data_IF_689284268788
#
_entry.id   IF_689284268788
#
_cell.length_a   1.000
_cell.length_b   1.000
_cell.length_c   1.000
_cell.angle_alpha   90.00
_cell.angle_beta   90.00
_cell.angle_gamma   90.00
#
_symmetry.space_group_name_H-M   'P 1'
#
loop_
_entity.id
_entity.type
_entity.pdbx_description
1 polymer ?
#
# COMPACT_ATOMS: atom_id res chain seq x y z
N UNK A 1 2.88 -13.67 26.51
CA UNK A 1 1.52 -14.34 27.20
C UNK A 1 0.50 -14.37 26.00
N UNK A 2 0.00 -14.95 25.77
CA UNK A 2 -1.08 -14.80 24.72
C UNK A 2 -2.11 -13.94 25.54
N UNK A 3 -2.43 -12.91 24.40
CA UNK A 3 -3.38 -11.64 25.28
C UNK A 3 -4.75 -12.01 25.71
N UNK A 4 -4.77 -13.76 25.62
CA UNK A 4 -6.43 -13.65 25.61
C UNK A 4 -6.44 -14.69 26.84
N UNK A 5 -5.47 -14.97 27.75
CA UNK A 5 -5.17 -15.70 28.94
C UNK A 5 -4.60 -14.79 30.36
N UNK A 6 -5.08 -13.85 30.56
CA UNK A 6 -4.37 -12.38 31.21
C UNK A 6 -6.06 -12.22 31.75
N UNK A 7 -6.01 -11.95 32.79
CA UNK A 7 -7.56 -11.08 33.64
C UNK A 7 -7.38 -9.89 33.34
N UNK A 8 -7.58 -9.14 32.51
CA UNK A 8 -7.42 -7.81 32.21
C UNK A 8 -7.79 -6.86 33.51
N UNK A 9 -8.65 -6.97 34.74
CA UNK A 9 -8.87 -6.34 35.96
C UNK A 9 -7.43 -5.97 36.60
N UNK A 10 -6.32 -7.17 36.84
CA UNK A 10 -5.32 -7.90 37.52
C UNK A 10 -3.94 -6.89 37.32
N UNK A 11 -4.09 -6.52 35.60
CA UNK A 11 -2.90 -5.97 34.46
C UNK A 11 -2.74 -4.48 34.72
N UNK A 12 -2.30 -3.73 36.35
CA UNK A 12 -2.49 -2.64 36.33
C UNK A 12 -1.55 -2.17 35.27
N UNK A 13 -2.18 -1.21 34.57
CA UNK A 13 -1.54 0.03 33.50
C UNK A 13 -0.92 -0.63 32.31
N UNK A 14 -0.51 -2.18 32.13
CA UNK A 14 0.28 -2.74 31.01
C UNK A 14 -0.04 -2.72 29.99
N UNK A 15 0.25 -1.70 28.84
CA UNK A 15 -0.61 -1.82 27.47
C UNK A 15 -1.20 -3.46 26.98
N UNK A 16 -2.29 -3.47 26.73
CA UNK A 16 -3.41 -4.76 26.13
C UNK A 16 -2.78 -4.72 24.83
N UNK A 17 -1.82 -5.72 24.00
CA UNK A 17 -1.49 -5.88 22.99
C UNK A 17 -2.54 -7.13 22.15
N UNK A 18 -4.00 -6.26 21.91
CA UNK A 18 -4.70 -6.85 21.33
C UNK A 18 -4.21 -6.97 19.81
N UNK A 19 -5.02 -8.26 19.41
CA UNK A 19 -3.90 -8.51 17.70
C UNK A 19 -4.70 -7.90 16.74
N UNK A 20 -3.30 -7.82 16.21
CA UNK A 20 -3.71 -6.58 14.70
C UNK A 20 -5.14 -6.64 13.85
N UNK A 21 -5.86 -6.18 13.63
CA UNK A 21 -7.13 -5.97 13.35
C UNK A 21 -7.34 -5.22 11.74
N UNK A 22 -8.00 -6.29 10.62
CA UNK A 22 -8.26 -5.96 9.26
C UNK A 22 -8.39 -4.61 9.09
N UNK A 23 -9.47 -3.74 9.37
CA UNK A 23 -10.06 -2.67 9.60
C UNK A 23 -9.43 -1.63 10.07
N UNK A 24 -8.50 -1.40 10.46
CA UNK A 24 -7.67 -0.41 11.41
C UNK A 24 -6.73 -0.12 10.79
N UNK A 25 -6.85 0.35 9.54
CA UNK A 25 -5.65 1.28 8.53
C UNK A 25 -6.02 2.47 7.45
N UNK A 26 -5.01 3.42 7.73
CA UNK A 26 -5.65 4.11 7.03
C UNK A 26 -3.74 4.25 5.71
N UNK A 27 -4.15 4.70 4.46
CA UNK A 27 -3.35 5.08 3.42
C UNK A 27 -3.19 6.46 3.30
N UNK A 28 -2.17 6.94 2.90
CA UNK A 28 -1.79 8.13 2.23
C UNK A 28 -1.06 7.91 0.99
N UNK A 29 -1.33 9.00 0.38
CA UNK A 29 -0.40 9.87 -0.60
C UNK A 29 0.13 10.86 -1.13
N UNK A 30 1.15 10.87 -1.24
CA UNK A 30 2.09 12.75 -1.42
C UNK A 30 1.56 13.49 -2.47
N UNK A 31 1.01 12.83 -3.70
CA UNK A 31 0.72 13.49 -4.78
C UNK A 31 -1.02 13.81 -3.98
N UNK A 32 -1.68 13.71 -3.69
CA UNK A 32 -2.35 13.99 -3.16
C UNK A 32 -2.96 15.14 -2.07
N UNK A 33 -3.86 16.40 -2.21
CA UNK A 33 -4.00 16.96 -1.53
C UNK A 33 -5.27 17.60 -1.23
N UNK A 34 -5.98 16.67 -0.86
CA UNK A 34 -7.63 16.84 -0.81
C UNK A 34 -7.89 17.51 0.80
N UNK A 35 -8.86 18.64 0.35
CA UNK A 35 -9.58 19.28 2.03
C UNK A 35 -10.60 18.65 2.16
N UNK A 36 -11.02 18.42 3.62
CA UNK A 36 -10.36 18.19 4.64
C UNK A 36 -9.23 16.95 4.66
N UNK A 37 -8.32 16.61 5.06
CA UNK A 37 -6.97 15.66 5.35
C UNK A 37 -6.17 15.64 4.86
N UNK A 38 -5.66 16.47 3.60
CA UNK A 38 -3.81 16.48 3.05
C UNK A 38 -4.13 15.34 1.79
N UNK A 39 -2.56 14.44 2.70
CA UNK A 39 -2.51 13.19 2.06
C UNK A 39 -3.43 12.08 2.34
N UNK A 40 -4.00 12.32 3.36
CA UNK A 40 -4.60 10.98 3.88
C UNK A 40 -5.82 10.80 3.55
N UNK A 41 -6.42 9.66 2.75
CA UNK A 41 -7.48 9.44 2.24
C UNK A 41 -8.57 8.61 3.00
N UNK A 42 -8.99 9.32 3.37
CA UNK A 42 -9.90 8.78 4.47
C UNK A 42 -11.26 8.29 3.53
N UNK A 43 -11.26 8.16 2.56
CA UNK A 43 -12.11 7.84 1.70
C UNK A 43 -11.74 6.01 1.12
N UNK A 44 -10.67 5.89 1.49
CA UNK A 44 -9.97 4.26 0.98
C UNK A 44 -10.54 3.40 1.76
N UNK A 45 -11.42 2.36 1.50
CA UNK A 45 -12.20 1.41 1.98
C UNK A 45 -11.01 -0.18 2.06
N UNK A 46 -10.40 -0.40 1.04
CA UNK A 46 -9.35 -1.74 0.99
C UNK A 46 -8.06 -0.99 0.60
N UNK A 47 -7.36 -1.63 1.19
CA UNK A 47 -5.49 -1.75 0.77
C UNK A 47 -4.78 -3.01 0.71
N UNK A 48 -4.10 -3.95 -0.12
CA UNK A 48 -3.50 -4.75 -0.09
C UNK A 48 -2.37 -4.54 0.07
N UNK A 49 -1.64 -5.09 1.71
CA UNK A 49 -0.33 -5.13 2.01
C UNK A 49 0.61 -5.34 0.87
N UNK A 50 1.86 -5.04 0.67
CA UNK A 50 3.02 -5.51 -0.33
C UNK A 50 3.43 -6.92 0.03
N UNK A 51 3.81 -7.45 -0.80
CA UNK A 51 4.06 -8.63 -0.95
C UNK A 51 4.94 -9.13 -1.79
N UNK A 52 5.79 -10.31 -1.82
CA UNK A 52 6.59 -10.39 -2.64
C UNK A 52 7.05 -11.95 -2.67
N UNK A 53 8.04 -12.28 -4.06
CA UNK A 53 7.86 -13.65 -4.14
C UNK A 53 9.69 -13.54 -4.66
N UNK A 54 9.70 -14.59 -3.96
CA UNK A 54 11.27 -15.45 -4.05
C UNK A 54 11.39 -16.11 -5.30
N UNK A 55 11.58 -15.71 -6.21
CA UNK A 55 12.21 -16.69 -7.52
C UNK A 55 13.15 -18.53 -7.32
N UNK A 56 12.83 -18.86 -7.61
CA UNK A 56 13.86 -20.64 -7.06
C UNK A 56 14.08 -21.39 -8.85
N UNK A 57 15.75 -21.01 -8.84
CA UNK A 57 16.75 -21.82 -10.01
C UNK A 57 17.02 -23.15 -9.53
N UNK A 58 16.23 -24.22 -10.13
CA UNK A 58 16.59 -25.20 -9.73
C UNK A 58 17.79 -26.02 -10.55
N UNK A 59 18.52 -26.81 -9.85
CA UNK A 59 19.39 -27.52 -10.10
C UNK A 59 19.42 -29.10 -9.85
N UNK A 60 19.30 -29.73 -10.81
CA UNK A 60 19.32 -31.28 -10.81
C UNK A 60 20.91 -31.83 -10.57
N UNK A 61 20.98 -32.72 -9.67
CA UNK A 61 22.29 -33.53 -9.60
C UNK A 61 21.58 -34.82 -9.37
N UNK A 62 22.10 -35.96 -10.65
CA UNK A 62 21.46 -37.57 -10.18
C UNK A 62 20.05 -37.37 -10.03
N UNK A 63 19.32 -38.25 -9.31
CA UNK A 63 18.28 -38.37 -8.08
C UNK A 63 17.53 -36.99 -7.55
N UNK A 64 18.69 -35.85 -7.52
CA UNK A 64 17.98 -34.72 -6.25
C UNK A 64 17.66 -33.88 -7.14
N UNK A 65 16.67 -32.81 -6.64
CA UNK A 65 16.74 -31.63 -6.96
C UNK A 65 17.05 -30.65 -5.72
N UNK A 66 18.01 -29.73 -6.23
CA UNK A 66 18.65 -28.67 -5.56
C UNK A 66 17.72 -27.27 -5.85
N UNK A 67 17.43 -26.50 -4.87
CA UNK A 67 16.93 -25.24 -4.92
C UNK A 67 17.96 -23.82 -4.50
N UNK A 68 18.07 -23.28 -5.39
CA UNK A 68 18.74 -21.94 -5.17
C UNK A 68 17.86 -20.79 -5.40
N UNK A 69 17.86 -19.36 -4.34
CA UNK A 69 17.40 -18.24 -4.68
C UNK A 69 17.97 -17.81 -5.57
N UNK A 70 16.69 -17.04 -6.21
CA UNK A 70 16.66 -16.29 -7.35
C UNK A 70 16.48 -15.12 -7.25
N UNK A 71 15.67 -14.25 -7.97
CA UNK A 71 15.34 -12.92 -7.82
C UNK A 71 14.40 -12.63 -7.43
N UNK A 72 13.86 -11.21 -6.21
CA UNK A 72 12.91 -10.95 -5.54
C UNK A 72 12.28 -10.26 -6.56
N UNK A 73 10.83 -10.54 -6.47
CA UNK A 73 9.89 -9.51 -7.10
C UNK A 73 8.76 -8.90 -6.11
N UNK A 74 8.37 -7.71 -6.23
CA UNK A 74 7.18 -7.53 -5.74
C UNK A 74 5.66 -7.27 -6.27
N UNK A 75 5.05 -7.84 -5.71
CA UNK A 75 3.35 -7.41 -5.83
C UNK A 75 2.77 -6.50 -5.92
N UNK A 76 1.83 -5.98 -7.31
CA UNK A 76 1.08 -4.51 -6.80
C UNK A 76 0.69 -4.86 -5.98
N UNK A 77 -0.23 -3.41 -5.35
CA UNK A 77 -0.83 -3.03 -4.43
C UNK A 77 -1.99 -2.79 -5.16
N UNK A 78 -3.18 -3.09 -4.64
CA UNK A 78 -4.75 -2.53 -4.74
C UNK A 78 -4.93 -2.10 -3.91
N UNK A 79 -5.82 -0.69 -3.74
CA UNK A 79 -6.52 0.17 -3.28
C UNK A 79 -7.98 0.42 -3.66
N UNK A 80 -8.75 0.30 -2.71
CA UNK A 80 -9.85 0.68 -3.42
C UNK A 80 -10.40 1.58 -2.67
N UNK A 81 -10.75 2.25 -3.54
CA UNK A 81 -11.87 4.13 -2.70
C UNK A 81 -13.25 3.87 -2.99
N UNK A 82 -14.12 4.73 -2.09
CA UNK A 82 -15.13 5.37 -2.11
C UNK A 82 -14.81 6.82 -3.41
N UNK A 83 -15.86 7.43 -4.17
CA UNK A 83 -15.79 8.58 -4.61
C UNK A 83 -16.53 9.27 -3.95
N UNK A 84 -16.10 10.11 -2.77
CA UNK A 84 -16.78 11.09 -2.43
C UNK A 84 -17.14 12.08 -3.58
N UNK A 85 -18.10 13.43 -3.91
CA UNK A 85 -18.65 14.01 -4.57
C UNK A 85 -17.14 15.85 -3.89
N UNK A 86 -16.87 15.74 -2.94
CA UNK A 86 -15.85 16.12 -2.28
C UNK A 86 -14.68 16.15 -1.46
N UNK A 87 -13.74 15.88 -1.89
CA UNK A 87 -13.04 16.33 -2.96
C UNK A 87 -13.32 15.26 -4.13
N UNK A 88 -13.73 15.99 -5.79
CA UNK A 88 -13.38 14.36 -6.21
C UNK A 88 -12.41 14.24 -6.73
N UNK A 89 -13.12 12.59 -6.64
CA UNK A 89 -11.78 11.68 -6.49
C UNK A 89 -11.22 11.15 -8.02
N UNK A 90 -12.62 11.35 -8.96
CA UNK A 90 -12.22 11.28 -10.43
C UNK A 90 -11.77 12.36 -11.16
N UNK A 91 -11.82 13.55 -10.63
CA UNK A 91 -10.74 14.75 -10.93
C UNK A 91 -9.33 14.37 -10.67
N UNK A 92 -9.26 13.99 -9.46
CA UNK A 92 -7.91 13.95 -8.71
C UNK A 92 -7.01 12.73 -9.71
N UNK A 93 -7.66 11.78 -9.59
CA UNK A 93 -6.69 10.66 -9.96
C UNK A 93 -6.57 10.80 -11.41
N UNK A 94 -7.86 11.34 -12.63
CA UNK A 94 -7.46 11.65 -13.95
C UNK A 94 -6.26 12.66 -14.01
N UNK A 95 -6.21 13.61 -12.72
CA UNK A 95 -5.35 14.80 -12.66
C UNK A 95 -3.60 14.27 -12.52
N UNK A 96 -3.91 13.55 -11.90
CA UNK A 96 -2.43 12.30 -11.37
C UNK A 96 -1.92 11.66 -12.62
N UNK A 97 -2.60 11.47 -13.49
CA UNK A 97 -2.91 10.67 -14.72
C UNK A 97 -2.19 11.15 -15.99
N UNK A 98 -2.86 12.97 -15.81
CA UNK A 98 -1.79 13.62 -16.90
C UNK A 98 -0.89 14.36 -16.13
N UNK A 99 -0.45 14.42 -15.40
CA UNK A 99 0.70 14.55 -14.87
C UNK A 99 1.90 13.58 -14.42
N UNK A 100 1.55 12.15 -14.51
CA UNK A 100 2.19 11.34 -15.23
C UNK A 100 2.88 11.46 -16.47
N UNK A 101 2.42 11.98 -17.16
CA UNK A 101 2.37 11.87 -18.55
C UNK A 101 1.56 11.58 -19.86
N UNK A 102 0.66 10.85 -19.14
CA UNK A 102 -0.75 10.71 -20.31
C UNK A 102 -1.20 11.97 -20.92
N UNK A 103 -1.04 12.46 -21.76
CA UNK A 103 -1.63 13.03 -23.30
C UNK A 103 -2.18 12.43 -24.27
N UNK A 104 -3.65 12.42 -24.36
CA UNK A 104 -4.27 11.95 -25.66
C UNK A 104 -3.49 13.07 -27.12
N UNK A 105 -2.57 12.12 -27.98
CA UNK A 105 -2.23 13.06 -28.76
C UNK A 105 -3.60 13.75 -29.70
N UNK A 106 -3.65 15.50 -29.87
CA UNK A 106 -4.40 16.33 -30.63
C UNK A 106 -3.59 16.53 -31.82
N UNK A 107 -2.58 15.95 -31.77
CA UNK A 107 -1.45 16.43 -33.02
C UNK A 107 -0.43 15.74 -33.24
N UNK A 108 -0.09 14.89 -34.81
CA UNK A 108 1.32 14.48 -35.13
C UNK A 108 2.39 14.60 -34.36
N UNK A 109 2.42 16.04 -33.68
CA UNK A 109 4.12 16.61 -32.85
C UNK A 109 3.87 15.97 -31.44
N UNK A 110 2.67 15.59 -31.04
CA UNK A 110 2.62 15.35 -30.04
C UNK A 110 3.48 14.07 -29.55
N UNK A 111 4.71 14.31 -29.03
CA UNK A 111 5.70 12.82 -29.42
C UNK A 111 5.85 12.92 -27.44
N UNK A 112 4.86 13.38 -26.65
CA UNK A 112 5.22 13.56 -25.16
C UNK A 112 4.51 11.84 -24.83
N UNK A 113 5.28 11.26 -24.14
CA UNK A 113 4.73 10.04 -23.42
C UNK A 113 5.03 10.08 -21.92
N UNK A 114 4.86 9.15 -21.58
CA UNK A 114 4.48 8.97 -19.91
C UNK A 114 5.97 8.24 -19.64
N UNK A 115 6.48 9.28 -18.28
CA UNK A 115 7.66 8.77 -17.92
C UNK A 115 7.85 8.08 -16.85
N UNK A 116 8.84 7.24 -15.81
CA UNK A 116 8.59 6.75 -14.82
C UNK A 116 9.26 7.60 -13.64
N UNK A 117 9.91 8.82 -14.67
CA UNK A 117 9.70 9.89 -13.16
C UNK A 117 9.28 10.58 -12.73
N UNK A 118 7.95 10.90 -14.21
CA UNK A 118 6.86 11.88 -14.04
C UNK A 118 5.66 10.86 -13.00
N UNK A 119 5.45 9.77 -13.62
CA UNK A 119 4.74 8.79 -12.96
C UNK A 119 4.74 8.80 -11.55
N UNK A 120 6.04 7.86 -11.05
CA UNK A 120 6.41 8.83 -9.83
C UNK A 120 6.05 9.61 -8.71
N UNK A 121 6.46 10.68 -9.41
CA UNK A 121 6.74 11.96 -8.87
C UNK A 121 5.16 12.80 -8.69
N UNK A 122 4.35 11.95 -9.64
CA UNK A 122 2.85 12.82 -9.71
C UNK A 122 2.16 11.89 -8.70
N UNK A 123 2.17 10.37 -8.52
CA UNK A 123 1.94 9.97 -7.46
C UNK A 123 2.33 10.20 -5.75
N UNK A 124 3.68 10.60 -5.55
CA UNK A 124 4.71 10.39 -4.62
C UNK A 124 4.76 9.45 -3.64
N UNK A 125 5.10 9.70 -2.33
CA UNK A 125 5.28 8.73 -1.56
C UNK A 125 4.15 8.11 -1.36
N UNK A 126 4.04 6.62 -1.42
CA UNK A 126 3.09 6.21 -1.30
C UNK A 126 2.89 5.70 0.37
N UNK A 127 2.47 5.77 1.54
CA UNK A 127 2.20 4.82 2.74
C UNK A 127 0.78 3.97 3.46
N UNK A 128 0.89 2.84 3.61
CA UNK A 128 0.07 1.94 4.40
C UNK A 128 0.14 2.07 5.96
N UNK A 129 -0.66 2.65 6.58
CA UNK A 129 -0.35 1.98 8.12
C UNK A 129 -1.09 1.66 8.92
N UNK A 130 -1.41 0.60 9.59
CA UNK A 130 -2.10 -0.33 10.31
C UNK A 130 -2.20 0.89 11.85
N UNK A 131 -3.19 0.33 12.83
CA UNK A 131 -3.22 1.57 13.48
C UNK A 131 -3.66 0.57 14.84
N UNK A 132 -3.50 0.65 15.84
CA UNK A 132 -4.07 0.28 17.18
C UNK A 132 -5.21 0.62 17.66
N UNK A 133 -5.82 0.52 18.87
CA UNK A 133 -7.17 1.04 19.39
C UNK A 133 -7.29 2.73 20.13
N UNK A 134 -6.23 3.07 20.10
CA UNK A 134 -6.02 4.28 20.33
C UNK A 134 -6.02 5.26 19.51
N UNK A 135 -5.45 4.73 18.10
CA UNK A 135 -5.30 5.43 16.58
C UNK A 135 -3.42 6.07 16.49
N UNK A 136 -2.85 4.81 17.63
CA UNK A 136 -1.67 5.43 16.93
C UNK A 136 -1.03 3.95 15.86
N UNK A 137 -0.12 4.69 14.94
CA UNK A 137 0.33 3.73 13.92
C UNK A 137 1.45 2.25 14.24
N UNK A 138 1.03 1.11 14.48
CA UNK A 138 1.77 0.14 14.62
C UNK A 138 2.57 -0.82 13.43
N UNK A 139 2.12 -0.76 12.44
CA UNK A 139 3.10 -1.00 11.41
C UNK A 139 2.79 -0.19 10.05
N UNK A 140 3.87 0.32 9.55
CA UNK A 140 3.89 1.70 8.53
C UNK A 140 4.81 0.99 7.15
N UNK A 141 3.99 0.54 5.46
CA UNK A 141 4.30 -0.01 4.79
C UNK A 141 4.54 1.01 4.00
N UNK A 142 6.07 1.69 3.49
CA UNK A 142 6.05 2.91 2.60
C UNK A 142 6.94 2.30 1.23
N UNK A 143 6.16 2.70 -0.34
CA UNK A 143 6.39 2.23 -1.21
C UNK A 143 7.16 3.00 -2.18
N UNK A 144 8.20 2.84 -2.17
CA UNK A 144 8.95 3.74 -3.09
C UNK A 144 9.15 3.79 -4.26
N UNK A 145 8.68 4.64 -5.24
CA UNK A 145 8.53 4.76 -6.54
C UNK A 145 7.17 4.36 -7.36
N UNK A 146 6.35 4.47 -6.58
CA UNK A 146 4.83 4.04 -6.98
C UNK A 146 4.49 4.62 -7.83
N UNK A 147 3.49 4.14 -8.70
CA UNK A 147 2.68 4.39 -9.95
C UNK A 147 1.81 3.78 -10.59
N UNK A 148 0.61 4.46 -10.81
CA UNK A 148 -0.15 3.93 -11.10
C UNK A 148 -0.20 3.01 -12.42
N UNK A 149 -1.10 1.61 -12.29
CA UNK A 149 -0.26 1.07 -13.54
C UNK A 149 -2.28 1.00 -13.87
N UNK A 150 -3.12 0.73 -13.33
CA UNK A 150 -4.83 0.29 -13.48
C UNK A 150 -5.32 1.24 -12.65
N UNK A 151 -6.41 1.84 -13.19
CA UNK A 151 -7.37 2.63 -12.77
C UNK A 151 -8.91 2.37 -13.31
N UNK A 152 -9.56 1.97 -12.66
CA UNK A 152 -11.16 1.50 -13.06
C UNK A 152 -12.20 2.80 -11.36
N UNK A 153 -12.77 3.15 -12.42
CA UNK A 153 -13.44 4.47 -12.27
C UNK A 153 -14.75 3.82 -11.87
N UNK A 154 -14.86 2.49 -11.55
CA UNK A 154 -16.09 1.90 -11.34
C UNK A 154 -17.90 1.96 -12.42
N UNK A 155 -18.75 0.61 -11.85
CA UNK A 155 -19.24 0.80 -12.76
C UNK A 155 -20.69 1.64 -12.69
N UNK A 156 -21.89 1.95 -13.61
CA UNK A 156 -23.03 2.54 -13.10
C UNK A 156 -23.84 1.65 -13.72
N UNK A 157 -25.25 1.53 -12.65
CA UNK A 157 -26.23 0.66 -12.80
C UNK A 157 -27.60 1.34 -12.41
N UNK A 158 -28.54 1.86 -12.74
CA UNK A 158 -29.64 2.29 -12.32
C UNK A 158 -30.52 1.40 -11.57
N UNK A 159 -29.84 0.72 -10.97
CA UNK A 159 -31.02 -0.82 -10.17
C UNK A 159 -30.35 -0.82 -9.30
N UNK A 160 -29.18 -0.63 -8.96
CA UNK A 160 -28.24 -0.42 -7.63
C UNK A 160 -28.39 0.60 -7.09
N UNK A 161 -27.87 0.60 -5.85
CA UNK A 161 -27.74 1.86 -4.56
C UNK A 161 -26.90 1.48 -3.94
N UNK A 162 -25.53 1.00 -4.34
CA UNK A 162 -23.92 0.93 -3.99
C UNK A 162 -23.53 2.32 -3.94
N UNK A 163 -22.79 2.24 -3.55
CA UNK A 163 -21.31 3.70 -3.44
C UNK A 163 -20.53 3.43 -4.51
N UNK A 164 -20.56 4.16 -5.55
CA UNK A 164 -19.52 4.28 -6.61
C UNK A 164 -18.20 4.01 -6.08
N UNK A 165 -17.22 2.91 -6.63
CA UNK A 165 -15.69 2.69 -5.79
C UNK A 165 -15.11 2.75 -6.86
N UNK A 166 -13.50 3.23 -7.21
CA UNK A 166 -12.64 3.42 -7.38
C UNK A 166 -11.65 2.51 -7.22
N UNK A 167 -11.29 1.50 -8.47
CA UNK A 167 -9.86 0.56 -8.05
C UNK A 167 -8.67 1.38 -8.40
N UNK A 168 -7.31 1.31 -7.46
CA UNK A 168 -6.24 1.54 -8.17
C UNK A 168 -5.32 0.32 -7.67
N UNK A 169 -4.44 0.03 -8.87
CA UNK A 169 -3.35 -0.91 -8.76
C UNK A 169 -2.16 -0.04 -8.62
N UNK A 170 -1.57 0.03 -8.01
CA UNK A 170 -0.13 0.54 -7.98
C UNK A 170 1.34 -0.67 -8.01
N UNK A 171 2.20 -0.40 -8.78
CA UNK A 171 3.50 -0.74 -8.82
C UNK A 171 4.38 0.16 -8.44
N UNK A 172 5.50 -0.93 -7.64
CA UNK A 172 6.36 -0.12 -7.54
C UNK A 172 7.54 -0.54 -7.20
N UNK A 173 8.79 -0.21 -7.22
CA UNK A 173 10.48 -0.50 -6.87
C UNK A 173 10.88 -1.80 -5.93
N UNK A 174 10.10 -1.08 -4.61
CA UNK A 174 10.75 -1.56 -3.26
C UNK A 174 10.09 -1.47 -2.43
N UNK A 175 9.45 -1.92 -1.10
CA UNK A 175 8.85 -1.49 0.29
C UNK A 175 9.92 -1.70 1.53
N UNK A 176 9.34 -0.65 2.35
CA UNK A 176 10.17 -0.81 3.69
C UNK A 176 8.49 -1.06 4.58
N UNK A 177 9.19 -1.94 5.67
CA UNK A 177 8.05 -1.92 6.71
C UNK A 177 8.84 -1.42 8.09
N UNK A 178 8.41 -0.90 8.61
CA UNK A 178 8.52 0.01 10.06
C UNK A 178 7.44 -0.17 10.95
N UNK A 179 7.76 -1.65 12.11
CA UNK A 179 6.87 -2.19 13.12
C UNK A 179 7.27 -1.24 14.35
N UNK A 180 6.15 -0.40 15.00
CA UNK A 180 6.22 0.37 16.35
C UNK A 180 5.73 -0.50 17.32
N UNK A 181 6.54 -0.87 18.10
CA UNK A 181 6.16 -1.49 19.38
C UNK A 181 6.90 -2.79 20.48
N UNK A 182 7.23 -3.52 19.13
CA UNK A 182 7.70 -4.82 19.84
C UNK A 182 9.07 -5.24 18.56
N UNK A 183 10.10 -5.43 18.94
CA UNK A 183 11.19 -6.03 18.56
C UNK A 183 10.76 -7.46 18.07
N UNK A 184 11.42 -8.14 16.94
CA UNK A 184 11.72 -8.91 15.87
C UNK A 184 11.53 -10.02 16.95
N UNK A 185 11.09 -11.01 16.51
CA UNK A 185 11.14 -12.79 17.10
C UNK A 185 12.04 -13.46 16.61
N UNK A 186 12.57 -13.44 15.58
CA UNK A 186 14.06 -14.29 15.29
C UNK A 186 14.96 -14.63 15.60
N UNK A 187 15.44 -15.86 15.62
CA UNK A 187 16.46 -16.58 16.53
C UNK A 187 17.91 -15.59 16.31
N UNK A 188 17.98 -14.93 15.35
CA UNK A 188 19.09 -14.59 14.82
C UNK A 188 19.11 -13.13 14.54
N UNK A 189 17.97 -12.77 14.70
CA UNK A 189 17.94 -11.25 14.16
C UNK A 189 18.25 -10.10 15.15
N UNK A 190 18.28 -9.00 14.12
CA UNK A 190 18.82 -7.66 14.65
C UNK A 190 18.06 -6.86 15.62
N UNK A 191 16.47 -7.50 15.92
CA UNK A 191 16.17 -6.91 16.67
C UNK A 191 15.08 -5.44 16.45
N UNK A 192 15.71 -5.33 15.08
CA UNK A 192 15.09 -4.04 14.74
C UNK A 192 14.11 -3.95 14.54
N UNK A 193 13.44 -2.78 14.26
CA UNK A 193 12.13 -2.45 14.16
C UNK A 193 11.90 -1.86 12.88
N UNK A 194 12.61 -2.31 12.06
CA UNK A 194 12.62 -1.31 10.60
C UNK A 194 13.11 -2.46 9.84
N UNK A 195 12.18 -2.69 8.50
CA UNK A 195 12.77 -3.59 7.46
C UNK A 195 13.27 -3.37 6.13
N UNK A 196 14.12 -4.23 5.32
CA UNK A 196 13.93 -3.81 3.84
C UNK A 196 14.59 -2.64 3.66
N UNK A 197 15.65 -1.97 4.45
CA UNK A 197 16.28 -0.51 4.46
C UNK A 197 17.88 -1.33 3.57
N UNK A 198 18.29 -0.20 2.93
CA UNK A 198 19.94 -0.25 2.66
C UNK A 198 20.77 0.10 3.36
#
# INVERSE_FOLDING_TARGET
>A
MPFWSENFSQQGGAALNDPKRKFRFTVSMGGISATPGGSLMWYAKSATKPSFTIERGEHKYLNHTFYYPGSVSWSEVEVTLVDPRDPDMTATIADIINLSGYTPPSNPNSLGSMSKGRAAGAVGQVQIAQLDADGNEIERWTLWNAFIMDVNFGDLAYGDDELVEISLKLSYDWARVETIGQPSQATDGSGEVSFFQS
#
